data_IF_451239056940
#
_entry.id   IF_451239056940
#
_cell.length_a   1.000
_cell.length_b   1.000
_cell.length_c   1.000
_cell.angle_alpha   90.00
_cell.angle_beta   90.00
_cell.angle_gamma   90.00
#
_symmetry.space_group_name_H-M   'P 1'
#
loop_
_entity.id
_entity.type
_entity.pdbx_description
1 polymer ?
#
# COMPACT_ATOMS: atom_id res chain seq x y z
N UNK A 1 -7.20 22.37 6.94
CA UNK A 1 -6.14 21.32 6.40
C UNK A 1 -6.90 20.48 5.91
N UNK A 2 -6.97 19.53 4.44
CA UNK A 2 -8.10 19.18 3.97
C UNK A 2 -7.71 17.65 2.99
N UNK A 3 -5.85 17.81 3.30
CA UNK A 3 -4.99 16.88 2.23
C UNK A 3 -4.96 15.75 3.20
N UNK A 4 -4.81 14.72 1.77
CA UNK A 4 -4.91 13.22 2.39
C UNK A 4 -4.43 11.88 0.83
N UNK A 5 -3.33 11.33 1.87
CA UNK A 5 -3.03 10.16 1.02
C UNK A 5 -4.10 8.55 1.23
N UNK A 6 -4.73 8.42 0.71
CA UNK A 6 -5.64 7.20 1.09
C UNK A 6 -4.87 5.62 0.60
N UNK A 7 -5.02 4.75 1.47
CA UNK A 7 -4.71 3.14 0.65
C UNK A 7 -5.43 2.43 -0.06
N UNK A 8 -5.45 1.37 -0.72
CA UNK A 8 -6.08 0.85 -1.61
C UNK A 8 -5.07 -0.92 -1.45
N UNK A 9 -6.32 -1.68 -1.54
CA UNK A 9 -5.30 -3.40 -1.97
C UNK A 9 -4.51 -3.57 -3.32
N UNK A 10 -3.63 -3.75 -2.83
CA UNK A 10 -2.58 -4.37 -4.39
C UNK A 10 -3.05 -4.29 -5.03
N UNK A 11 -4.23 -5.32 -5.47
CA UNK A 11 -4.57 -6.01 -6.74
C UNK A 11 -5.67 -4.99 -7.52
N UNK A 12 -5.76 -3.82 -7.23
CA UNK A 12 -7.48 -2.98 -7.36
C UNK A 12 -6.50 -2.37 -8.71
N UNK A 13 -7.10 -2.53 -9.99
CA UNK A 13 -7.60 -1.89 -11.31
C UNK A 13 -7.73 -0.14 -10.82
N UNK A 14 -7.44 0.25 -12.19
CA UNK A 14 -7.21 1.75 -12.21
C UNK A 14 -8.61 2.54 -11.90
N UNK A 15 -9.95 1.58 -12.00
CA UNK A 15 -11.09 1.95 -12.43
C UNK A 15 -11.45 2.22 -10.68
N UNK A 16 -11.25 0.79 -9.90
CA UNK A 16 -11.48 0.50 -9.06
C UNK A 16 -10.69 1.79 -7.83
N UNK A 17 -9.20 2.42 -8.15
CA UNK A 17 -8.68 3.29 -8.09
C UNK A 17 -9.05 4.52 -7.94
N UNK A 18 -9.59 5.11 -9.23
CA UNK A 18 -10.55 6.20 -9.43
C UNK A 18 -11.53 6.70 -8.40
N UNK A 19 -12.27 5.42 -8.45
CA UNK A 19 -13.55 5.46 -7.48
C UNK A 19 -13.50 5.68 -6.49
N UNK A 20 -12.15 4.93 -5.11
CA UNK A 20 -11.68 5.27 -4.05
C UNK A 20 -11.18 7.41 -4.14
N UNK A 21 -10.48 7.73 -5.17
CA UNK A 21 -9.64 9.08 -4.82
C UNK A 21 -10.94 9.89 -5.24
N UNK A 22 -11.91 9.34 -5.67
CA UNK A 22 -13.69 10.16 -5.90
C UNK A 22 -14.42 9.86 -4.60
N UNK A 23 -14.02 9.04 -3.93
CA UNK A 23 -14.98 9.09 -2.62
C UNK A 23 -14.08 10.06 -1.78
N UNK A 24 -12.56 10.05 -2.08
CA UNK A 24 -11.84 11.04 -1.05
C UNK A 24 -12.34 12.32 -1.08
N UNK A 25 -12.43 12.91 -2.33
CA UNK A 25 -12.65 14.31 -3.29
C UNK A 25 -14.54 14.74 -2.41
N UNK A 26 -15.36 13.69 -2.71
CA UNK A 26 -16.38 13.56 -1.99
C UNK A 26 -16.92 13.66 -0.94
N UNK A 27 -15.79 13.25 0.08
CA UNK A 27 -15.19 13.56 1.68
C UNK A 27 -14.74 14.77 1.66
N UNK A 28 -14.93 15.68 0.84
CA UNK A 28 -13.74 17.15 0.84
C UNK A 28 -12.35 16.56 0.86
N UNK A 29 -11.18 15.81 0.86
CA UNK A 29 -10.08 15.25 0.96
C UNK A 29 -9.75 16.09 -0.68
N UNK A 30 -8.19 17.04 -0.50
CA UNK A 30 -7.85 16.75 -1.71
C UNK A 30 -6.86 15.81 -1.57
N UNK A 31 -7.75 14.89 -2.65
CA UNK A 31 -6.59 13.16 -2.19
C UNK A 31 -5.19 13.35 -3.32
N UNK A 32 -3.80 13.70 -2.37
CA UNK A 32 -2.92 13.90 -3.05
C UNK A 32 -1.66 12.68 -3.58
N UNK A 33 -2.49 11.37 -3.29
CA UNK A 33 -2.02 10.08 -3.75
C UNK A 33 -2.53 8.74 -3.15
N UNK A 34 -2.95 8.04 -4.06
CA UNK A 34 -3.28 6.40 -4.08
C UNK A 34 -2.33 5.81 -3.69
N UNK A 35 -2.18 5.11 -2.31
CA UNK A 35 -1.11 4.24 -2.56
C UNK A 35 -1.50 2.66 -2.22
N UNK A 36 -0.61 2.11 -2.52
CA UNK A 36 -0.91 0.58 -1.76
C UNK A 36 -0.91 0.40 -0.83
N UNK A 37 -1.87 -0.34 0.41
CA UNK A 37 -1.41 -1.48 1.67
C UNK A 37 -0.42 -1.46 2.07
N UNK A 38 0.13 -3.22 1.16
CA UNK A 38 1.12 -3.12 1.06
C UNK A 38 2.38 -2.64 1.30
N UNK A 39 2.67 -0.98 0.45
CA UNK A 39 3.40 -0.41 0.64
C UNK A 39 3.84 0.53 1.77
N UNK A 40 2.37 1.10 1.95
CA UNK A 40 2.27 1.66 2.74
C UNK A 40 2.81 1.08 4.55
N UNK A 41 2.13 -0.20 4.40
CA UNK A 41 2.82 -1.37 5.93
C UNK A 41 4.47 -1.24 5.83
N UNK A 42 5.07 -1.72 4.58
CA UNK A 42 6.34 -1.65 4.03
C UNK A 42 7.16 -0.24 4.60
N UNK A 43 6.31 0.63 4.14
CA UNK A 43 7.19 1.90 4.15
C UNK A 43 6.41 2.27 6.17
N UNK A 44 6.10 1.91 6.96
CA UNK A 44 5.90 2.24 8.33
C UNK A 44 7.16 1.52 9.03
N UNK A 45 7.12 -0.08 8.53
CA UNK A 45 8.27 -0.86 8.84
C UNK A 45 9.57 -0.71 8.25
N UNK A 46 9.77 0.05 7.04
CA UNK A 46 11.39 0.22 6.78
C UNK A 46 11.41 1.78 7.54
N UNK A 47 10.51 2.71 8.11
CA UNK A 47 10.95 3.52 9.03
C UNK A 47 11.40 3.33 10.33
N UNK A 48 10.77 2.32 11.30
CA UNK A 48 11.30 1.96 12.37
C UNK A 48 12.51 0.96 12.42
N UNK A 49 12.93 0.38 11.13
CA UNK A 49 13.48 -0.48 11.37
C UNK A 49 15.03 0.35 10.16
N UNK A 50 16.27 0.65 10.99
CA UNK A 50 17.15 0.54 10.26
C UNK A 50 18.55 -0.31 9.90
N UNK A 51 18.28 -1.54 9.55
CA UNK A 51 19.36 -2.20 9.16
C UNK A 51 19.00 -2.93 7.72
N UNK A 52 20.00 -2.67 6.92
CA UNK A 52 20.65 -3.11 5.77
C UNK A 52 19.31 -3.24 4.89
N UNK A 53 19.09 -4.38 3.41
CA UNK A 53 18.71 -4.63 2.52
C UNK A 53 17.78 -6.01 2.70
N UNK A 54 16.78 -5.98 3.02
CA UNK A 54 16.05 -6.95 3.15
C UNK A 54 14.71 -7.38 2.37
N UNK A 55 14.11 -8.71 2.86
CA UNK A 55 13.22 -9.00 2.22
C UNK A 55 12.17 -9.22 2.85
N UNK A 56 10.84 -8.64 3.15
CA UNK A 56 9.85 -9.01 4.28
C UNK A 56 8.60 -9.52 2.96
N UNK A 57 7.59 -10.48 3.81
CA UNK A 57 6.57 -10.76 3.44
C UNK A 57 5.69 -9.90 4.44
N UNK A 58 4.42 -8.83 3.71
CA UNK A 58 3.71 -8.28 3.97
C UNK A 58 2.12 -8.78 3.68
N UNK A 59 1.36 -9.75 5.20
CA UNK A 59 0.81 -10.51 5.30
C UNK A 59 -0.87 -9.48 5.61
N UNK A 60 -1.44 -9.39 4.69
CA UNK A 60 -2.75 -8.36 5.26
C UNK A 60 -4.12 -9.18 5.30
N UNK A 61 -4.98 -9.33 6.36
CA UNK A 61 -5.61 -10.24 6.76
C UNK A 61 -6.73 -9.44 7.01
N UNK A 62 -7.73 -8.47 5.94
CA UNK A 62 -8.96 -7.85 6.43
C UNK A 62 -10.18 -8.63 6.23
N UNK A 63 -11.13 -7.34 7.01
CA UNK A 63 -12.58 -8.06 7.11
C UNK A 63 -13.10 -8.47 5.45
N UNK A 64 -12.03 -8.00 4.35
CA UNK A 64 -13.36 -8.26 3.40
C UNK A 64 -11.88 -8.96 2.48
N UNK A 65 -10.65 -8.65 2.38
CA UNK A 65 -9.81 -8.88 1.42
C UNK A 65 -8.49 -9.28 2.38
N UNK A 66 -8.01 -10.37 1.34
CA UNK A 66 -6.86 -11.10 1.95
C UNK A 66 -5.88 -10.77 0.75
N UNK A 67 -4.64 -9.87 1.15
CA UNK A 67 -3.24 -9.73 0.27
C UNK A 67 -1.97 -10.47 1.08
N UNK A 68 -1.31 -10.66 0.47
CA UNK A 68 0.61 -11.45 0.51
C UNK A 68 1.27 -10.35 -0.30
N UNK A 69 2.40 -9.50 -0.02
CA UNK A 69 3.34 -8.95 -0.74
C UNK A 69 4.48 -9.13 -0.59
N UNK A 70 5.48 -9.23 -1.21
CA UNK A 70 7.00 -9.93 -1.32
C UNK A 70 7.64 -8.62 -1.51
N UNK A 71 7.89 -7.40 -0.65
CA UNK A 71 8.48 -6.84 -0.27
C UNK A 71 10.55 -6.60 0.08
N UNK A 72 11.12 -5.74 -1.35
CA UNK A 72 12.33 -6.01 -0.94
C UNK A 72 12.68 -4.35 -0.44
N UNK A 73 13.33 -4.19 0.83
CA UNK A 73 13.83 -2.83 0.99
C UNK A 73 15.31 -3.07 0.81
N UNK A 74 15.70 -1.79 0.00
CA UNK A 74 16.92 -1.57 0.02
C UNK A 74 17.61 -0.02 0.40
N UNK A 75 18.71 -0.15 0.95
CA UNK A 75 19.58 1.23 1.28
C UNK A 75 20.34 1.69 -0.08
N UNK A 76 19.97 2.64 -0.72
CA UNK A 76 20.31 3.44 -1.75
C UNK A 76 20.83 4.55 -1.41
N UNK A 77 22.41 4.82 -1.21
CA UNK A 77 23.04 5.98 -1.04
C UNK A 77 22.29 7.01 0.64
N UNK A 78 21.92 6.34 1.39
CA UNK A 78 20.95 6.89 2.86
C UNK A 78 19.63 6.67 2.31
N UNK A 79 19.23 6.35 1.07
CA UNK A 79 17.26 6.38 0.90
C UNK A 79 16.78 5.15 0.90
N UNK A 80 15.89 4.89 1.50
CA UNK A 80 15.37 3.12 1.28
C UNK A 80 14.49 3.35 0.44
N UNK A 81 15.12 2.17 -0.55
CA UNK A 81 14.02 1.98 -2.04
C UNK A 81 13.19 0.91 -1.26
N UNK A 82 11.75 0.79 -1.98
CA UNK A 82 10.88 -0.28 -1.56
C UNK A 82 10.61 -0.83 -2.69
N UNK A 83 10.81 -2.16 -3.27
CA UNK A 83 10.39 -2.76 -4.36
C UNK A 83 9.15 -3.81 -4.37
N UNK A 84 8.25 -3.97 -4.90
CA UNK A 84 7.57 -5.00 -4.63
C UNK A 84 7.70 -6.11 -5.53
N UNK A 85 8.64 -6.76 -5.49
CA UNK A 85 8.68 -8.22 -6.15
C UNK A 85 7.48 -9.15 -6.31
N UNK A 86 6.72 -9.35 -6.01
CA UNK A 86 5.36 -9.86 -6.08
C UNK A 86 4.12 -9.06 -5.05
N UNK A 87 2.83 -9.71 -5.97
CA UNK A 87 2.11 -9.85 -5.10
C UNK A 87 0.78 -10.39 -5.68
N UNK A 88 -0.31 -11.09 -4.33
CA UNK A 88 -1.11 -12.32 -4.65
C UNK A 88 -2.65 -11.69 -3.65
N UNK A 89 -3.47 -12.52 -3.80
CA UNK A 89 -4.03 -11.89 -2.76
C UNK A 89 -5.35 -12.46 -3.37
N UNK A 90 -7.05 -11.77 -2.15
CA UNK A 90 -8.87 -12.78 -2.83
C UNK A 90 -9.02 -11.78 -2.39
N UNK A 91 -9.87 -10.54 -3.38
CA UNK A 91 -10.96 -9.89 -3.02
C UNK A 91 -12.06 -10.65 -2.46
N UNK A 92 -12.26 -10.97 -1.48
CA UNK A 92 -13.22 -11.58 -0.35
C UNK A 92 -14.52 -11.05 -0.56
N UNK A 93 -15.34 -11.15 -1.82
CA UNK A 93 -16.48 -10.27 -2.32
C UNK A 93 -17.54 -11.17 -1.48
N UNK A 94 -18.36 -11.50 -0.40
CA UNK A 94 -19.48 -11.22 -0.17
C UNK A 94 -20.89 -10.78 -0.65
N UNK A 95 -20.42 -10.06 -1.85
CA UNK A 95 -21.22 -9.40 -2.61
C UNK A 95 -21.17 -9.40 -4.38
#
# INVERSE_FOLDING_TARGET
>A
MTEAVITVPAYFNDSQRQATKDAGKIAGLDVKRIINEPTAAALAYGLEKQQGDRKIAVYDLGGGTFDVSIIEIADVDGEHQFEVLSTNGDPFSWW
#
